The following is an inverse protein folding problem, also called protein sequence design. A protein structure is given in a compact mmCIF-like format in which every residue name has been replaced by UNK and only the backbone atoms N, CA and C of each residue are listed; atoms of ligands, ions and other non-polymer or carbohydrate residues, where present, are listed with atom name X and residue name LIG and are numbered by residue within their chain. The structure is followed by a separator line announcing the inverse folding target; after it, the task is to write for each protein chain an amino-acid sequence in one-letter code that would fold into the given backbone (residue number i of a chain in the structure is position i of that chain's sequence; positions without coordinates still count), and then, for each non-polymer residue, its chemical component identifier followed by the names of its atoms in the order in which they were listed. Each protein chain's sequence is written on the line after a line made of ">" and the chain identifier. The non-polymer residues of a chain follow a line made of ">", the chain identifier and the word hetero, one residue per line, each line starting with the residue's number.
data_IF_384695037037
#
_entry.id   IF_384695037037
#
_cell.length_a   1.000
_cell.length_b   1.000
_cell.length_c   1.000
_cell.angle_alpha   90.00
_cell.angle_beta   90.00
_cell.angle_gamma   90.00
#
_symmetry.space_group_name_H-M   'P 1'
#
loop_
_entity.id
_entity.type
_entity.pdbx_description
1 polymer ?
#
# COMPACT_ATOMS: atom_id res chain seq x y z
N UNK A 1 32.59 -10.70 9.82
CA UNK A 1 32.19 -9.84 10.25
C UNK A 1 31.28 -8.98 10.39
N UNK A 2 29.72 -9.40 10.47
CA UNK A 2 28.93 -8.99 10.27
C UNK A 2 28.18 -7.98 11.81
N UNK A 3 27.77 -6.63 11.16
CA UNK A 3 27.46 -5.58 12.35
C UNK A 3 26.92 -5.87 13.41
N UNK A 4 27.20 -5.73 14.64
CA UNK A 4 26.42 -5.87 15.79
C UNK A 4 25.05 -4.74 15.83
N UNK A 5 24.74 -4.30 14.97
CA UNK A 5 24.02 -3.23 15.41
C UNK A 5 22.54 -3.12 14.85
N UNK A 6 22.33 -4.04 13.58
CA UNK A 6 20.99 -4.75 13.58
C UNK A 6 20.42 -5.56 14.63
N UNK A 7 20.37 -5.93 15.49
CA UNK A 7 20.02 -6.40 16.83
C UNK A 7 19.86 -5.72 17.14
N UNK A 8 20.19 -4.61 18.07
CA UNK A 8 19.89 -2.84 18.55
C UNK A 8 19.01 -2.60 18.31
N UNK A 9 18.61 -2.11 16.72
CA UNK A 9 17.71 -1.99 16.49
C UNK A 9 16.20 -2.66 16.60
N UNK A 10 16.32 -3.37 16.72
CA UNK A 10 15.03 -4.70 16.69
C UNK A 10 14.70 -4.73 17.67
N UNK A 11 15.62 -4.72 18.92
CA UNK A 11 15.30 -4.77 20.39
C UNK A 11 14.66 -3.54 21.26
N UNK A 12 15.67 -2.27 20.76
CA UNK A 12 15.05 -1.05 20.70
C UNK A 12 13.67 -0.95 20.03
N UNK A 13 13.15 -1.13 19.16
CA UNK A 13 12.08 -1.39 18.40
C UNK A 13 11.10 -2.10 19.72
N UNK A 14 11.78 -3.23 19.34
CA UNK A 14 10.28 -4.12 20.63
C UNK A 14 10.38 -3.82 21.82
N UNK A 15 11.23 -2.97 22.55
CA UNK A 15 11.32 -1.98 23.71
C UNK A 15 9.93 -0.75 23.88
N UNK A 16 9.76 -0.42 22.61
CA UNK A 16 9.19 1.07 22.16
C UNK A 16 7.88 0.05 21.87
N UNK A 17 7.59 -0.81 20.97
CA UNK A 17 6.50 -1.59 21.10
C UNK A 17 5.55 -2.04 22.41
N UNK A 18 6.53 -2.58 23.45
CA UNK A 18 6.42 -3.36 24.46
C UNK A 18 5.89 -1.97 25.78
N UNK A 19 6.56 -1.32 25.76
CA UNK A 19 6.42 0.33 26.28
C UNK A 19 5.08 0.98 26.16
N UNK A 20 4.80 0.92 24.79
CA UNK A 20 3.47 1.42 23.99
C UNK A 20 2.32 0.45 24.32
N UNK A 21 2.79 -0.66 24.59
CA UNK A 21 1.72 -1.78 24.97
C UNK A 21 1.14 -1.61 26.45
N UNK A 22 2.39 -1.19 27.41
CA UNK A 22 2.25 -0.83 28.67
C UNK A 22 1.20 0.33 28.85
N UNK A 23 1.68 1.30 28.40
CA UNK A 23 0.97 2.37 28.65
C UNK A 23 -0.59 2.13 27.67
N UNK A 24 -0.53 1.50 26.62
CA UNK A 24 -2.01 1.20 26.76
C UNK A 24 -2.78 1.15 27.77
N UNK A 25 -1.94 -0.23 28.97
CA UNK A 25 -2.79 -1.01 29.69
C UNK A 25 -2.90 -0.16 30.81
N UNK A 26 -2.17 0.55 30.70
CA UNK A 26 -2.15 1.51 32.12
C UNK A 26 -2.82 2.99 32.08
N UNK A 27 -3.61 3.26 30.72
CA UNK A 27 -4.38 3.87 30.24
C UNK A 27 -6.03 3.38 30.14
N UNK A 28 -6.41 2.13 30.39
CA UNK A 28 -7.28 1.19 30.72
C UNK A 28 -8.01 1.48 31.89
N UNK A 29 -6.73 1.68 32.99
CA UNK A 29 -6.96 1.53 34.47
C UNK A 29 -7.40 3.05 35.03
N UNK A 30 -7.28 3.87 34.09
CA UNK A 30 -7.99 5.34 34.94
C UNK A 30 -8.59 6.00 34.72
N UNK A 31 -10.37 5.50 33.54
CA UNK A 31 -10.77 6.23 33.17
C UNK A 31 -12.16 5.26 32.88
N UNK A 32 -12.99 5.34 33.63
CA UNK A 32 -14.20 4.83 33.69
C UNK A 32 -14.32 3.41 32.20
N UNK A 33 -14.19 2.77 32.43
CA UNK A 33 -14.71 1.24 31.30
C UNK A 33 -15.71 1.99 30.06
N UNK A 34 -14.56 2.38 29.23
CA UNK A 34 -14.94 2.64 27.69
C UNK A 34 -14.74 1.16 27.22
N UNK A 35 -15.39 0.18 27.05
CA UNK A 35 -16.00 -1.02 26.14
C UNK A 35 -15.55 -0.64 24.85
N UNK A 36 -14.27 -0.69 24.04
CA UNK A 36 -14.05 -0.44 22.53
C UNK A 36 -14.60 -1.66 22.40
N UNK A 37 -15.89 -1.18 21.33
CA UNK A 37 -16.46 -2.14 20.99
C UNK A 37 -16.06 -2.50 19.70
N UNK A 38 -15.04 -3.90 19.55
CA UNK A 38 -14.85 -4.71 18.20
C UNK A 38 -15.54 -4.89 17.08
N UNK A 39 -15.02 -4.16 16.01
CA UNK A 39 -16.06 -4.50 14.91
C UNK A 39 -15.22 -5.37 13.97
N UNK A 40 -16.10 -6.01 13.30
CA UNK A 40 -15.73 -6.93 12.45
C UNK A 40 -16.60 -6.63 10.82
N UNK A 41 -16.12 -7.15 9.74
CA UNK A 41 -16.77 -6.87 8.72
C UNK A 41 -16.93 -8.54 8.02
N UNK A 42 -17.58 -8.54 7.24
CA UNK A 42 -18.56 -9.81 6.42
C UNK A 42 -16.86 -10.77 5.76
N UNK A 43 -15.51 -10.03 5.66
CA UNK A 43 -14.39 -10.74 5.37
C UNK A 43 -13.24 -11.10 6.88
N UNK A 44 -14.43 -10.80 7.93
CA UNK A 44 -13.53 -11.41 8.72
C UNK A 44 -12.15 -10.76 9.46
N UNK A 45 -12.31 -9.10 8.88
CA UNK A 45 -11.09 -8.15 9.37
C UNK A 45 -11.88 -7.54 11.18
N UNK A 46 -11.36 -7.65 11.82
CA UNK A 46 -11.14 -7.10 13.13
C UNK A 46 -10.36 -5.77 13.13
N UNK A 47 -11.31 -4.31 13.88
CA UNK A 47 -10.69 -3.67 14.36
C UNK A 47 -11.29 -2.71 15.71
N UNK A 48 -10.73 -1.62 16.36
CA UNK A 48 -11.42 -1.24 17.17
C UNK A 48 -11.23 0.19 17.12
N UNK A 49 -12.63 0.65 16.92
CA UNK A 49 -13.56 1.85 16.68
C UNK A 49 -14.24 2.28 18.02
N UNK A 50 -14.55 3.10 18.23
CA UNK A 50 -16.07 3.84 18.88
C UNK A 50 -17.46 3.61 17.65
N UNK A 51 -18.64 3.31 18.24
CA UNK A 51 -19.45 2.91 17.67
C UNK A 51 -20.33 4.13 16.78
N UNK A 52 -20.20 5.22 17.34
CA UNK A 52 -20.19 6.33 16.67
C UNK A 52 -19.54 6.90 15.18
N UNK A 53 -18.15 6.51 15.07
CA UNK A 53 -17.15 6.30 14.24
C UNK A 53 -17.34 5.23 13.02
N UNK A 54 -18.18 4.54 13.63
CA UNK A 54 -18.20 2.82 13.30
C UNK A 54 -19.25 2.89 12.18
N UNK A 55 -20.29 3.49 12.82
CA UNK A 55 -21.92 3.20 11.97
C UNK A 55 -21.24 4.12 10.38
N UNK A 56 -20.24 5.06 9.48
CA UNK A 56 -20.54 4.97 8.54
C UNK A 56 -19.15 5.27 7.89
N UNK A 57 -18.29 4.11 8.53
CA UNK A 57 -16.78 3.51 7.89
C UNK A 57 -16.80 2.41 7.49
N UNK A 58 -16.62 2.18 6.19
CA UNK A 58 -16.29 1.11 5.11
C UNK A 58 -15.13 0.35 5.85
N UNK A 59 -14.96 -1.41 6.40
CA UNK A 59 -13.59 -1.74 6.72
C UNK A 59 -12.23 -1.33 6.07
N UNK A 60 -11.71 -0.71 7.09
CA UNK A 60 -10.50 0.31 6.13
C UNK A 60 -9.83 -0.65 5.46
N UNK A 61 -9.83 -2.58 6.44
CA UNK A 61 -8.31 -3.25 6.15
C UNK A 61 -8.76 -3.88 4.91
N UNK A 62 -10.20 -3.67 4.63
CA UNK A 62 -10.62 -4.37 3.15
C UNK A 62 -10.35 -3.00 2.10
N UNK A 63 -10.05 -1.59 2.56
CA UNK A 63 -9.61 -0.68 1.64
C UNK A 63 -8.50 -1.20 1.35
N UNK A 64 -7.42 -1.32 2.41
CA UNK A 64 -5.74 -1.63 2.02
C UNK A 64 -5.66 -3.14 1.28
N UNK A 65 -6.56 -4.12 1.99
CA UNK A 65 -6.18 -5.29 1.04
C UNK A 65 -6.59 -4.89 -0.65
N UNK A 66 -7.48 -3.90 -0.70
CA UNK A 66 -7.99 -3.82 -2.35
C UNK A 66 -7.14 -2.74 -2.91
N UNK A 67 -6.42 -1.85 -2.54
CA UNK A 67 -5.16 -1.17 -2.98
C UNK A 67 -3.89 -2.24 -3.01
N UNK A 68 -3.76 -3.19 -2.45
CA UNK A 68 -2.64 -3.91 -2.59
C UNK A 68 -2.80 -5.06 -3.49
N UNK A 69 -3.93 -5.47 -3.65
CA UNK A 69 -4.59 -6.56 -4.81
C UNK A 69 -4.19 -5.68 -6.04
N UNK A 70 -4.63 -4.31 -6.19
CA UNK A 70 -4.92 -3.51 -7.36
C UNK A 70 -3.22 -2.97 -7.61
N UNK A 71 -2.53 -2.54 -6.80
CA UNK A 71 -0.73 -2.99 -6.78
C UNK A 71 -0.35 -3.82 -7.32
N UNK A 72 -0.38 -5.04 -7.03
CA UNK A 72 0.00 -6.52 -7.78
C UNK A 72 -0.36 -6.66 -8.97
N UNK A 73 -1.88 -6.48 -9.45
CA UNK A 73 -2.38 -6.23 -10.80
C UNK A 73 -1.82 -5.71 -11.78
N UNK A 74 -1.49 -4.27 -11.31
CA UNK A 74 -0.67 -3.09 -12.01
C UNK A 74 0.54 -3.72 -12.48
N UNK A 75 1.47 -4.27 -11.29
CA UNK A 75 2.66 -5.21 -11.13
C UNK A 75 2.59 -6.15 -12.65
N UNK A 76 1.65 -7.02 -12.58
CA UNK A 76 1.22 -8.00 -13.33
C UNK A 76 1.30 -8.03 -14.60
N UNK A 77 0.22 -6.28 -15.02
CA UNK A 77 -0.04 -5.67 -16.44
C UNK A 77 1.58 -5.02 -16.71
N UNK A 78 2.29 -4.47 -15.75
CA UNK A 78 3.45 -4.04 -16.38
C UNK A 78 4.64 -4.99 -17.08
N UNK A 79 4.46 -6.38 -16.48
CA UNK A 79 5.30 -7.80 -16.73
C UNK A 79 4.56 -8.42 -18.30
N UNK A 80 3.37 -8.57 -18.23
CA UNK A 80 2.81 -9.02 -19.65
C UNK A 80 3.19 -8.14 -20.80
N UNK A 81 3.44 -6.93 -20.69
CA UNK A 81 3.97 -5.60 -21.39
C UNK A 81 5.30 -5.73 -21.63
N UNK A 82 6.08 -6.22 -21.04
CA UNK A 82 7.77 -6.51 -20.89
C UNK A 82 8.60 -5.37 -20.21
N UNK A 83 7.44 -4.42 -18.75
CA UNK A 83 8.02 -3.80 -18.58
C UNK A 83 7.94 -3.70 -16.93
N UNK A 84 7.89 -2.33 -16.22
CA UNK A 84 8.08 -2.90 -14.97
C UNK A 84 7.04 -1.71 -14.26
N UNK A 85 6.68 -1.66 -13.17
CA UNK A 85 5.88 -0.15 -12.34
C UNK A 85 6.80 -0.69 -11.34
N UNK A 86 7.46 0.89 -11.08
CA UNK A 86 8.49 1.35 -10.47
C UNK A 86 7.92 1.50 -9.38
N UNK A 87 6.55 2.51 -9.10
CA UNK A 87 6.07 2.97 -8.03
C UNK A 87 5.35 1.85 -6.72
N UNK A 88 5.94 1.97 -5.75
CA UNK A 88 6.05 1.68 -4.58
C UNK A 88 4.24 0.96 -4.40
N UNK A 89 3.66 1.92 -4.34
CA UNK A 89 1.86 1.22 -3.80
C UNK A 89 1.23 2.28 -4.45
N UNK A 90 -0.06 1.57 -5.63
CA UNK A 90 -1.37 2.23 -5.47
C UNK A 90 -2.13 2.90 -4.78
N UNK A 91 -2.24 3.93 -4.59
CA UNK A 91 -3.10 5.09 -3.57
C UNK A 91 -4.34 5.16 -4.80
N UNK A 92 -4.52 5.75 -5.86
CA UNK A 92 -6.09 6.02 -6.24
C UNK A 92 -5.50 6.13 -7.74
N UNK A 93 -7.36 6.19 -8.66
CA UNK A 93 -6.91 6.19 -9.95
C UNK A 93 -6.08 7.65 -10.84
N UNK A 94 -6.27 8.95 -10.05
CA UNK A 94 -5.68 9.88 -10.65
C UNK A 94 -4.48 9.90 -10.21
N UNK A 95 -4.23 9.15 -9.14
CA UNK A 95 -2.24 9.88 -8.69
C UNK A 95 -1.57 8.79 -9.89
N UNK A 96 -0.26 9.50 -10.56
CA UNK A 96 0.46 8.99 -11.31
C UNK A 96 1.52 8.14 -11.13
N UNK A 97 1.67 6.83 -11.52
CA UNK A 97 2.59 6.02 -11.27
C UNK A 97 3.59 5.73 -12.12
N UNK A 98 4.35 5.46 -11.67
CA UNK A 98 6.47 5.42 -12.46
C UNK A 98 6.24 4.27 -13.31
N UNK A 99 6.47 4.28 -14.32
CA UNK A 99 6.42 2.89 -15.32
C UNK A 99 7.86 2.76 -15.81
N UNK A 100 8.50 2.09 -16.05
CA UNK A 100 9.25 1.27 -17.35
C UNK A 100 9.02 0.42 -18.42
N UNK A 101 9.12 0.45 -19.61
CA UNK A 101 8.77 -0.63 -20.38
C UNK A 101 10.15 -1.50 -20.90
N UNK A 102 10.26 -2.19 -21.53
CA UNK A 102 11.10 -3.01 -22.24
C UNK A 102 12.33 -2.61 -22.65
N UNK A 103 12.36 -1.65 -22.99
CA UNK A 103 13.63 -1.10 -23.65
C UNK A 103 14.19 0.19 -22.67
N UNK A 104 13.23 0.43 -21.39
CA UNK A 104 14.02 0.97 -20.57
C UNK A 104 13.35 2.47 -20.22
N UNK A 105 12.50 3.12 -21.47
CA UNK A 105 11.76 4.43 -21.20
C UNK A 105 11.14 4.58 -19.57
N UNK A 106 11.60 5.56 -18.64
CA UNK A 106 10.67 5.62 -17.71
C UNK A 106 9.61 6.83 -18.18
N UNK A 107 7.87 6.43 -17.55
CA UNK A 107 7.70 7.99 -17.33
C UNK A 107 6.39 7.81 -16.26
N UNK A 108 5.73 8.50 -16.13
CA UNK A 108 4.74 8.83 -14.98
C UNK A 108 3.38 8.91 -15.46
N UNK A 109 2.31 8.07 -15.13
CA UNK A 109 0.96 7.66 -16.09
C UNK A 109 0.04 7.41 -14.52
N UNK A 110 -1.19 7.81 -15.20
CA UNK A 110 -2.06 6.92 -14.15
C UNK A 110 -1.96 5.15 -15.02
N UNK A 111 -2.51 4.42 -13.93
CA UNK A 111 -3.24 3.13 -14.31
C UNK A 111 -3.81 2.87 -15.34
N UNK A 112 -5.30 4.12 -15.60
CA UNK A 112 -5.81 3.81 -17.23
C UNK A 112 -5.01 4.42 -17.59
N UNK A 113 -4.43 5.50 -17.96
CA UNK A 113 -3.58 6.09 -19.32
C UNK A 113 -2.18 4.56 -19.54
N UNK A 114 -1.71 4.58 -18.58
CA UNK A 114 -0.97 3.20 -19.14
C UNK A 114 -1.01 1.89 -19.96
N UNK A 115 -2.38 1.44 -19.31
CA UNK A 115 -3.26 0.39 -19.81
C UNK A 115 -3.81 0.44 -21.40
N UNK A 116 -4.08 1.78 -21.08
CA UNK A 116 -4.70 2.27 -22.92
C UNK A 116 -3.14 2.33 -23.70
N UNK A 117 -2.47 3.18 -23.30
CA UNK A 117 -1.22 4.42 -23.98
C UNK A 117 0.16 3.47 -23.04
N UNK A 118 0.87 2.93 -23.05
CA UNK A 118 2.13 2.03 -22.39
C UNK A 118 3.35 2.92 -22.35
N UNK A 119 4.18 3.13 -23.83
CA UNK A 119 5.27 3.59 -23.99
C UNK A 119 5.26 4.73 -24.85
N UNK A 120 5.19 6.06 -24.58
CA UNK A 120 5.00 7.12 -25.83
C UNK A 120 6.21 7.25 -26.51
N UNK A 121 7.58 7.01 -26.10
CA UNK A 121 8.69 7.09 -26.61
C UNK A 121 8.30 4.97 -27.58
N UNK A 122 8.24 4.46 -27.04
CA UNK A 122 8.33 3.16 -28.00
C UNK A 122 7.31 3.30 -29.12
N UNK A 123 6.03 3.98 -28.86
CA UNK A 123 5.28 3.99 -29.67
C UNK A 123 5.48 5.15 -30.73
N UNK A 124 6.53 5.99 -30.64
CA UNK A 124 7.02 6.80 -31.98
C UNK A 124 7.99 6.18 -32.35
N UNK A 125 8.69 4.95 -31.85
CA UNK A 125 9.85 4.56 -32.43
C UNK A 125 9.22 3.57 -33.33
N UNK A 126 8.23 3.25 -33.07
CA UNK A 126 7.70 1.84 -33.98
C UNK A 126 6.72 2.62 -35.02
N UNK A 127 6.60 3.50 -35.24
CA UNK A 127 5.85 4.64 -36.25
C UNK A 127 7.25 5.12 -37.44
N UNK A 128 8.55 4.99 -36.30
CA UNK A 128 9.29 6.01 -37.03
C UNK A 128 9.94 4.89 -38.45
N UNK A 129 10.15 3.63 -37.59
CA UNK A 129 10.81 2.65 -38.24
C UNK A 129 10.04 1.84 -39.95
N UNK A 130 8.84 2.28 -39.75
CA UNK A 130 7.76 1.90 -41.13
C UNK A 130 7.85 3.73 -41.99
N UNK A 131 8.03 4.23 -41.91
CA UNK A 131 8.15 5.37 -42.93
C UNK A 131 9.29 5.58 -43.98
#
# INVERSE_FOLDING_TARGET
>A
MKTMTDSVICDTRLRLMDEASSYRDQALNDSGEKVIARWDCERGHRWDKTLAVAQNVRCMNCAIERRELETRRLRELALVRGGALLSRRFTDATTPLRWQCAYGHVWDASADVASRRWCVECARDVFASYR
#
